data_IF_839348687072
#
_entry.id   IF_839348687072
#
_cell.length_a   1.000
_cell.length_b   1.000
_cell.length_c   1.000
_cell.angle_alpha   90.00
_cell.angle_beta   90.00
_cell.angle_gamma   90.00
#
_symmetry.space_group_name_H-M   'P 1'
#
loop_
_entity.id
_entity.type
_entity.pdbx_description
1 polymer ?
#
# COMPACT_ATOMS: atom_id res chain seq x y z
N UNK A 1 -83.72 12.42 -17.76
CA UNK A 1 -82.67 11.88 -16.82
C UNK A 1 -82.00 11.33 -17.56
N UNK A 2 -81.39 11.78 -18.71
CA UNK A 2 -79.69 12.31 -18.23
C UNK A 2 -78.71 11.69 -18.17
N UNK A 3 -77.86 11.51 -19.51
CA UNK A 3 -76.08 11.37 -19.09
C UNK A 3 -75.82 12.62 -18.92
N UNK A 4 -75.04 12.78 -18.11
CA UNK A 4 -73.32 13.69 -18.32
C UNK A 4 -72.19 13.04 -19.17
N UNK A 5 -71.90 13.64 -19.98
CA UNK A 5 -70.39 13.57 -20.77
C UNK A 5 -69.40 14.73 -20.22
N UNK A 6 -68.70 14.24 -20.18
CA UNK A 6 -67.40 15.28 -20.28
C UNK A 6 -66.73 15.59 -18.60
N UNK A 7 -65.47 15.29 -17.97
CA UNK A 7 -64.27 16.08 -18.40
C UNK A 7 -62.86 15.81 -18.45
N UNK A 8 -62.29 16.67 -19.61
CA UNK A 8 -61.40 16.44 -19.97
C UNK A 8 -60.27 17.00 -18.97
N UNK A 9 -59.25 15.74 -18.50
CA UNK A 9 -57.97 16.62 -17.54
C UNK A 9 -56.81 16.54 -18.42
N UNK A 10 -56.18 17.58 -19.30
CA UNK A 10 -54.79 17.61 -19.75
C UNK A 10 -54.07 18.00 -18.23
N UNK A 11 -53.41 16.48 -18.75
CA UNK A 11 -52.20 16.44 -17.80
C UNK A 11 -50.36 16.46 -18.90
N UNK A 12 -50.16 17.42 -19.41
CA UNK A 12 -48.97 17.60 -19.75
C UNK A 12 -48.45 17.25 -19.04
N UNK A 13 -47.38 15.98 -19.71
CA UNK A 13 -45.90 15.05 -19.35
C UNK A 13 -44.74 16.17 -19.78
N UNK A 14 -44.50 16.91 -19.00
CA UNK A 14 -42.84 17.32 -19.28
C UNK A 14 -41.95 16.47 -19.56
N UNK A 15 -41.74 16.29 -20.19
CA UNK A 15 -40.55 15.41 -20.63
C UNK A 15 -39.29 16.21 -20.40
N UNK A 16 -38.90 15.74 -18.70
CA UNK A 16 -37.90 16.72 -18.14
C UNK A 16 -36.23 15.99 -19.10
N UNK A 17 -35.60 16.51 -19.80
CA UNK A 17 -34.67 16.03 -20.59
C UNK A 17 -33.87 15.34 -19.43
N UNK A 18 -33.15 14.12 -19.61
CA UNK A 18 -32.12 13.56 -18.88
C UNK A 18 -30.72 13.79 -18.80
N UNK A 19 -29.92 14.51 -18.32
CA UNK A 19 -29.18 15.30 -18.22
C UNK A 19 -28.14 13.32 -18.22
N UNK A 20 -26.57 13.98 -18.53
CA UNK A 20 -25.95 12.81 -19.15
C UNK A 20 -25.50 12.45 -17.77
N UNK A 21 -24.99 11.20 -17.26
CA UNK A 21 -24.06 11.06 -16.24
C UNK A 21 -22.98 11.63 -15.92
N UNK A 22 -22.98 12.44 -14.93
CA UNK A 22 -21.62 13.24 -14.92
C UNK A 22 -20.83 11.94 -14.03
N UNK A 23 -19.94 11.26 -15.25
CA UNK A 23 -18.78 10.57 -14.83
C UNK A 23 -17.35 11.04 -14.17
N UNK A 24 -17.39 11.45 -12.59
CA UNK A 24 -16.35 11.78 -12.07
C UNK A 24 -15.25 11.62 -12.99
N UNK A 25 -15.02 12.49 -13.73
CA UNK A 25 -13.21 12.14 -14.33
C UNK A 25 -12.13 12.38 -13.27
N UNK A 26 -12.12 10.89 -12.94
CA UNK A 26 -11.02 10.05 -11.84
C UNK A 26 -9.36 11.02 -12.22
N UNK A 27 -9.56 11.95 -12.46
CA UNK A 27 -8.07 12.89 -11.81
C UNK A 27 -7.80 12.42 -10.83
N UNK A 28 -7.59 11.00 -10.34
CA UNK A 28 -6.86 10.91 -9.24
C UNK A 28 -5.99 11.03 -9.27
N UNK A 29 -5.10 12.10 -9.07
CA UNK A 29 -3.64 12.25 -9.12
C UNK A 29 -3.26 11.47 -7.85
N UNK A 30 -2.20 10.60 -8.82
CA UNK A 30 -1.36 9.20 -8.41
C UNK A 30 -0.42 10.22 -7.09
N UNK A 31 -1.30 10.00 -6.26
CA UNK A 31 -0.08 10.72 -4.76
C UNK A 31 1.32 9.69 -4.99
N UNK A 32 2.46 10.62 -5.72
CA UNK A 32 3.65 9.03 -5.87
C UNK A 32 4.45 9.92 -4.53
N UNK A 33 4.46 8.99 -3.53
CA UNK A 33 5.17 9.21 -2.37
C UNK A 33 6.79 8.13 -2.84
N UNK A 34 7.61 8.72 -2.95
CA UNK A 34 8.98 8.51 -3.05
C UNK A 34 10.06 8.88 -2.36
N UNK A 35 10.79 7.23 -1.58
CA UNK A 35 11.55 7.92 -0.50
C UNK A 35 12.87 8.62 -1.07
N UNK A 36 13.15 9.57 -0.06
CA UNK A 36 14.39 10.67 0.01
C UNK A 36 14.48 10.45 1.24
N UNK A 37 15.80 11.32 1.14
CA UNK A 37 16.58 11.81 2.54
C UNK A 37 15.71 12.01 3.60
N UNK A 38 14.69 12.73 3.33
CA UNK A 38 13.87 13.56 4.67
C UNK A 38 12.63 13.24 4.85
N UNK A 39 11.93 12.03 4.13
CA UNK A 39 10.50 11.74 4.38
C UNK A 39 10.17 10.08 4.76
N UNK A 40 11.40 9.58 5.24
CA UNK A 40 11.16 7.93 5.71
C UNK A 40 9.86 8.15 6.83
N UNK A 41 9.08 8.53 7.35
CA UNK A 41 8.66 8.51 8.20
C UNK A 41 6.85 8.41 7.70
N UNK A 42 6.61 9.08 6.34
CA UNK A 42 5.69 9.37 6.04
C UNK A 42 5.62 8.13 4.76
N UNK A 43 6.68 7.88 3.90
CA UNK A 43 7.00 7.25 2.90
C UNK A 43 6.95 5.73 3.56
N UNK A 44 7.23 5.28 5.06
CA UNK A 44 7.01 4.16 5.39
C UNK A 44 5.70 3.34 6.17
N UNK A 45 5.07 4.80 6.62
CA UNK A 45 3.39 4.35 6.84
C UNK A 45 2.88 4.39 5.78
N UNK A 46 3.09 4.85 4.58
CA UNK A 46 2.23 4.85 3.45
C UNK A 46 2.84 3.26 2.48
N UNK A 47 3.77 3.02 2.41
CA UNK A 47 4.55 1.41 2.21
C UNK A 47 3.90 0.20 2.82
N UNK A 48 2.94 0.74 4.43
CA UNK A 48 3.14 -0.77 5.47
C UNK A 48 1.49 -0.48 4.77
N UNK A 49 1.20 0.82 4.79
CA UNK A 49 -0.60 0.49 4.43
C UNK A 49 -0.79 0.10 3.28
N UNK A 50 -0.25 0.39 2.08
CA UNK A 50 -0.46 0.04 0.80
C UNK A 50 0.01 -1.24 0.66
N UNK A 51 0.91 -2.16 1.38
CA UNK A 51 1.21 -3.49 1.35
C UNK A 51 0.40 -4.46 2.01
N UNK A 52 -0.10 -3.95 3.21
CA UNK A 52 -0.72 -4.68 4.45
C UNK A 52 -2.79 -4.79 3.61
N UNK A 53 -3.01 -3.64 2.49
CA UNK A 53 -4.00 -3.49 1.87
C UNK A 53 -4.00 -4.70 0.92
N UNK A 54 -2.78 -5.61 0.57
CA UNK A 54 -2.52 -6.03 -0.34
C UNK A 54 -2.23 -7.92 0.10
N UNK A 55 -2.46 -7.95 1.74
CA UNK A 55 -2.63 -9.08 2.27
C UNK A 55 -0.81 -9.70 1.88
N UNK A 56 0.29 -9.37 2.00
CA UNK A 56 1.45 -8.96 2.00
C UNK A 56 2.46 -8.77 2.92
N UNK A 57 1.96 -8.33 3.98
CA UNK A 57 2.49 -6.97 5.02
C UNK A 57 4.04 -8.54 5.63
N UNK A 58 3.23 -9.57 6.04
CA UNK A 58 4.33 -10.77 6.28
C UNK A 58 6.15 -10.73 6.00
N UNK A 59 5.60 -10.34 4.18
CA UNK A 59 6.96 -10.29 3.73
C UNK A 59 7.64 -8.98 4.17
N UNK A 60 7.25 -8.48 4.93
CA UNK A 60 7.92 -7.25 5.95
C UNK A 60 8.38 -7.07 7.14
N UNK A 61 7.48 -7.77 7.78
CA UNK A 61 7.39 -8.28 9.09
C UNK A 61 8.55 -9.54 9.67
N UNK A 62 9.05 -10.47 8.79
CA UNK A 62 9.57 -11.57 8.94
C UNK A 62 8.64 -12.69 9.28
N UNK A 63 7.58 -12.57 9.52
CA UNK A 63 6.13 -13.71 9.24
C UNK A 63 6.25 -14.36 7.53
N UNK A 64 6.58 -14.09 6.78
CA UNK A 64 6.63 -14.94 5.89
C UNK A 64 8.05 -15.43 5.13
N UNK A 65 7.82 -16.22 6.38
CA UNK A 65 9.53 -17.34 6.13
C UNK A 65 9.61 -17.94 4.93
N UNK A 66 10.78 -17.51 4.69
CA UNK A 66 11.48 -18.08 3.10
C UNK A 66 11.71 -19.35 2.94
N UNK A 67 10.62 -20.46 2.54
CA UNK A 67 10.38 -21.98 2.53
C UNK A 67 11.36 -22.64 1.86
N UNK A 68 11.51 -23.98 2.06
CA UNK A 68 12.72 -24.79 1.28
C UNK A 68 12.14 -24.94 -0.27
N UNK A 69 13.08 -24.52 -1.10
CA UNK A 69 12.90 -24.45 -2.39
C UNK A 69 12.33 -26.00 -2.76
N UNK A 70 12.31 -27.00 -1.68
CA UNK A 70 11.31 -28.33 -2.56
C UNK A 70 9.86 -28.68 -1.68
N UNK A 71 9.97 -27.30 -1.12
CA UNK A 71 8.03 -26.55 -0.83
C UNK A 71 7.40 -26.33 -1.85
N UNK A 72 6.44 -27.28 -1.96
CA UNK A 72 5.24 -26.79 -3.59
C UNK A 72 4.97 -25.33 -2.85
N UNK A 73 5.29 -24.55 -1.86
CA UNK A 73 4.71 -23.25 -1.63
C UNK A 73 5.28 -22.63 -2.04
N UNK A 74 6.85 -22.15 -2.04
CA UNK A 74 8.11 -21.79 -2.53
C UNK A 74 7.94 -21.03 -3.97
N UNK A 75 7.66 -21.45 -5.06
CA UNK A 75 6.87 -20.68 -5.95
C UNK A 75 6.32 -19.73 -5.67
N UNK A 76 5.01 -20.00 -4.86
CA UNK A 76 4.12 -18.90 -5.23
C UNK A 76 5.09 -17.71 -3.74
N UNK A 77 5.62 -17.85 -2.85
CA UNK A 77 6.29 -17.27 -2.19
C UNK A 77 7.45 -16.25 -3.08
N UNK A 78 8.24 -16.98 -3.50
CA UNK A 78 9.16 -16.06 -4.54
C UNK A 78 8.48 -15.15 -5.51
N UNK A 79 7.53 -15.42 -6.25
CA UNK A 79 6.50 -14.62 -6.75
C UNK A 79 6.09 -13.11 -5.77
N UNK A 80 5.60 -13.27 -5.06
CA UNK A 80 4.75 -12.25 -3.75
C UNK A 80 5.53 -11.66 -3.32
N UNK A 81 7.09 -12.47 -3.08
CA UNK A 81 8.29 -12.03 -2.79
C UNK A 81 8.28 -10.87 -3.20
N UNK A 82 8.79 -11.14 -4.98
CA UNK A 82 9.16 -10.17 -6.06
C UNK A 82 7.92 -8.85 -6.17
N UNK A 83 7.27 -9.82 -6.10
CA UNK A 83 5.83 -8.28 -6.64
C UNK A 83 6.40 -7.45 -5.40
N UNK A 84 6.20 -7.83 -3.89
CA UNK A 84 6.33 -7.02 -2.47
C UNK A 84 8.14 -5.99 -3.12
N UNK A 85 9.18 -6.47 -3.68
CA UNK A 85 10.55 -6.11 -3.50
C UNK A 85 9.58 -4.74 -4.84
N UNK A 86 9.33 -5.21 -5.88
CA UNK A 86 8.89 -4.43 -7.22
C UNK A 86 8.16 -3.15 -6.41
N UNK A 87 7.65 -3.02 -5.37
CA UNK A 87 6.54 -2.40 -4.80
C UNK A 87 7.55 -1.28 -3.66
N UNK A 88 8.50 -1.99 -2.95
CA UNK A 88 9.43 -1.38 -2.00
C UNK A 88 10.21 -0.23 -3.28
N UNK A 89 11.01 -0.84 -4.33
CA UNK A 89 11.72 -0.16 -5.06
C UNK A 89 11.11 1.15 -6.24
N UNK A 90 9.99 0.94 -6.72
CA UNK A 90 8.69 1.77 -7.01
C UNK A 90 8.63 2.76 -6.35
N UNK A 91 8.20 2.48 -4.96
CA UNK A 91 8.40 3.41 -3.87
C UNK A 91 9.30 4.50 -3.92
N UNK A 92 10.84 3.99 -4.45
CA UNK A 92 11.94 5.04 -4.02
C UNK A 92 12.42 5.81 -5.04
N UNK A 93 13.00 7.10 -4.56
CA UNK A 93 13.98 7.42 -6.08
C UNK A 93 14.90 6.40 -6.33
N UNK A 94 15.12 7.09 -7.87
CA UNK A 94 16.35 6.62 -8.17
C UNK A 94 17.36 6.40 -7.77
N UNK A 95 17.99 7.09 -7.04
CA UNK A 95 19.66 7.25 -6.49
C UNK A 95 19.37 6.04 -5.13
N UNK A 96 18.33 6.18 -4.65
CA UNK A 96 18.12 5.70 -3.29
C UNK A 96 17.79 3.79 -3.67
N UNK A 97 17.35 3.62 -4.62
CA UNK A 97 16.88 2.41 -5.22
C UNK A 97 17.85 1.71 -5.70
N UNK A 98 19.21 2.80 -6.34
CA UNK A 98 19.75 2.11 -6.48
C UNK A 98 20.99 1.10 -5.59
N UNK A 99 20.80 1.61 -4.19
CA UNK A 99 21.54 1.15 -3.44
C UNK A 99 21.01 -0.54 -2.49
N UNK A 100 19.59 0.03 -2.98
CA UNK A 100 19.37 -1.68 -2.52
C UNK A 100 18.29 -3.07 -3.08
N UNK A 101 18.36 -2.20 -4.96
CA UNK A 101 18.18 -3.18 -5.86
C UNK A 101 19.03 -4.19 -6.10
N UNK A 102 19.76 -4.68 -5.49
CA UNK A 102 20.85 -5.88 -5.30
C UNK A 102 20.45 -6.89 -3.88
N UNK A 103 19.26 -6.34 -3.13
CA UNK A 103 19.13 -7.25 -2.04
C UNK A 103 18.55 -8.04 -1.86
N UNK A 104 18.44 -9.33 -1.43
CA UNK A 104 17.66 -10.86 -2.55
C UNK A 104 16.11 -10.83 -2.16
N UNK A 105 15.31 -10.08 -1.09
CA UNK A 105 14.43 -10.28 -0.29
C UNK A 105 13.98 -8.67 -0.04
N UNK A 106 11.96 -9.06 -0.40
CA UNK A 106 11.42 -7.50 -0.03
C UNK A 106 12.27 -7.49 1.82
N UNK A 107 11.45 -8.63 2.42
CA UNK A 107 12.27 -8.27 3.82
C UNK A 107 13.74 -7.79 4.08
N UNK A 108 14.63 -7.82 3.59
CA UNK A 108 15.77 -7.52 3.39
C UNK A 108 16.02 -6.39 3.10
N UNK A 109 15.35 -5.60 1.76
CA UNK A 109 15.15 -3.93 1.40
C UNK A 109 14.96 -3.61 2.55
N UNK A 110 13.53 -3.48 3.21
CA UNK A 110 13.05 -3.04 3.83
C UNK A 110 13.42 -2.81 5.68
N UNK A 111 14.63 -4.27 6.01
CA UNK A 111 15.26 -3.56 6.79
C UNK A 111 16.30 -3.01 6.80
N UNK A 112 16.85 -2.80 5.68
CA UNK A 112 18.20 -2.07 5.39
C UNK A 112 18.02 -0.55 5.09
N UNK A 113 16.41 -0.48 4.66
CA UNK A 113 15.78 1.04 3.93
C UNK A 113 15.70 1.72 6.30
N UNK A 114 14.59 0.71 6.64
CA UNK A 114 14.75 1.14 8.04
C UNK A 114 15.73 1.26 8.31
N UNK A 115 17.02 0.44 8.64
CA UNK A 115 17.74 0.86 9.39
C UNK A 115 18.73 2.21 8.89
N UNK A 116 18.74 2.43 7.73
CA UNK A 116 19.19 3.63 6.84
C UNK A 116 18.71 4.93 7.06
N UNK A 117 17.88 5.07 7.28
CA UNK A 117 16.87 6.34 7.09
C UNK A 117 15.95 6.81 7.93
N UNK A 118 15.44 5.47 9.20
CA UNK A 118 15.35 5.55 10.36
C UNK A 118 16.09 6.58 10.86
N UNK A 119 15.59 7.76 11.57
CA UNK A 119 16.27 9.00 12.53
C UNK A 119 15.82 8.58 14.22
N UNK A 120 15.67 7.22 14.84
CA UNK A 120 16.18 7.10 15.88
C UNK A 120 15.02 7.64 16.76
N UNK A 121 14.15 8.31 17.12
CA UNK A 121 13.46 9.10 17.91
C UNK A 121 13.07 7.74 18.55
N UNK A 122 13.03 6.50 18.88
CA UNK A 122 13.38 5.17 19.06
C UNK A 122 14.92 4.39 19.35
N UNK A 123 15.85 5.05 19.75
CA UNK A 123 17.08 4.79 20.46
C UNK A 123 16.70 4.01 21.95
N UNK A 124 15.37 4.38 22.34
CA UNK A 124 15.02 3.59 23.41
C UNK A 124 15.00 1.69 23.23
N UNK A 125 14.34 1.53 22.04
CA UNK A 125 14.69 -0.12 21.57
C UNK A 125 15.93 -1.01 21.73
N UNK A 126 17.03 -0.32 20.75
CA UNK A 126 18.03 -0.47 20.68
C UNK A 126 18.70 -0.61 22.40
N UNK A 127 19.08 0.07 23.20
CA UNK A 127 18.68 0.48 24.25
C UNK A 127 18.22 -0.91 25.61
N UNK A 128 17.17 -1.42 25.19
CA UNK A 128 16.45 -1.95 25.71
C UNK A 128 16.55 -3.61 25.35
N UNK A 129 17.32 -3.79 24.18
CA UNK A 129 17.73 -5.05 23.38
C UNK A 129 19.17 -5.43 24.30
N UNK A 130 19.96 -4.19 24.01
CA UNK A 130 21.29 -4.44 25.12
C UNK A 130 20.99 -4.85 26.37
N UNK A 131 20.39 -4.13 27.03
CA UNK A 131 20.27 -3.71 28.42
C UNK A 131 19.78 -5.36 29.16
N UNK A 132 18.89 -6.15 28.40
CA UNK A 132 18.29 -7.34 28.20
C UNK A 132 19.29 -8.53 28.21
N UNK A 133 19.99 -8.15 27.35
CA UNK A 133 21.39 -9.03 26.95
C UNK A 133 22.27 -8.73 27.96
N UNK A 134 22.37 -8.00 28.71
CA UNK A 134 23.27 -7.88 29.77
C UNK A 134 22.45 -7.81 31.09
N UNK A 135 21.29 -8.05 31.33
CA UNK A 135 21.08 -8.45 32.81
C UNK A 135 20.67 -10.33 32.61
N UNK A 136 20.88 -10.89 31.60
CA UNK A 136 21.16 -12.48 32.08
C UNK A 136 22.21 -13.23 32.44
N UNK A 137 23.07 -12.31 33.10
CA UNK A 137 23.83 -13.52 33.85
C UNK A 137 23.51 -13.31 35.24
#
# INVERSE_FOLDING_TARGET
MEKPIENESDTSSDTVPSLPPIYPHENSTKIEIKLDESNYSLWSKFVEIFIAGKDKYGFLTRESVNPATTSLNYKQWLADNAFVQGWLLEFMTPKIMGMFIRLPTAQVIWESVTRTYYDGADQSIIYELNSKAFHMH
#
